data_IF_541323760828
#
_entry.id   IF_541323760828
#
_cell.length_a   1.000
_cell.length_b   1.000
_cell.length_c   1.000
_cell.angle_alpha   90.00
_cell.angle_beta   90.00
_cell.angle_gamma   90.00
#
_symmetry.space_group_name_H-M   'P 1'
#
loop_
_entity.id
_entity.type
_entity.pdbx_description
1 polymer ?
#
# COMPACT_ATOMS: atom_id res chain seq x y z
N UNK A 1 -7.96 8.54 -3.26
CA UNK A 1 -9.37 8.49 -3.27
C UNK A 1 -10.27 9.20 -2.25
N UNK A 2 -10.14 9.39 -1.30
CA UNK A 2 -10.97 10.18 -0.44
C UNK A 2 -10.96 11.58 -0.50
N UNK A 3 -10.08 12.34 -0.95
CA UNK A 3 -9.85 13.52 -1.48
C UNK A 3 -10.06 13.85 -2.95
N UNK A 4 -9.89 13.10 -3.70
CA UNK A 4 -10.63 13.30 -4.80
C UNK A 4 -11.97 12.94 -5.10
N UNK A 5 -12.94 12.00 -4.09
CA UNK A 5 -14.27 12.38 -4.06
C UNK A 5 -14.62 13.10 -3.28
N UNK A 6 -14.01 13.77 -2.06
CA UNK A 6 -14.44 15.31 -1.92
C UNK A 6 -14.57 16.41 -3.10
N UNK A 7 -13.78 16.22 -3.78
CA UNK A 7 -13.73 17.17 -5.05
C UNK A 7 -12.05 18.24 -4.34
N UNK A 8 -11.29 18.04 -3.39
CA UNK A 8 -10.54 18.73 -2.92
C UNK A 8 -9.34 18.52 -3.53
N UNK A 9 -9.14 17.38 -4.34
CA UNK A 9 -7.84 16.59 -4.42
C UNK A 9 -7.09 17.65 -6.09
N UNK A 10 -8.47 18.43 -7.11
CA UNK A 10 -7.74 19.69 -7.84
C UNK A 10 -7.32 20.55 -7.21
N UNK A 11 -8.13 20.74 -6.64
CA UNK A 11 -8.02 22.24 -5.38
C UNK A 11 -6.31 22.57 -4.90
N UNK A 12 -6.07 21.00 -4.06
CA UNK A 12 -5.09 20.83 -3.15
C UNK A 12 -3.54 20.61 -4.41
N UNK A 13 -3.73 19.88 -5.51
CA UNK A 13 -3.23 20.42 -6.22
C UNK A 13 -2.67 21.38 -7.32
N UNK A 14 -3.56 22.02 -7.39
CA UNK A 14 -3.09 23.46 -7.97
C UNK A 14 -3.05 24.54 -6.77
N UNK A 15 -3.39 24.33 -5.51
CA UNK A 15 -2.74 24.87 -4.36
C UNK A 15 -1.06 24.43 -4.28
N UNK A 16 -0.74 23.68 -4.35
CA UNK A 16 0.66 23.03 -4.42
C UNK A 16 1.62 23.31 -6.12
N UNK A 17 0.79 23.59 -6.87
CA UNK A 17 1.57 23.97 -7.77
C UNK A 17 1.55 25.36 -8.47
N UNK A 18 0.66 26.28 -7.45
CA UNK A 18 0.68 27.58 -7.07
C UNK A 18 2.25 28.11 -6.20
N UNK A 19 2.58 27.16 -5.40
CA UNK A 19 3.70 27.42 -4.23
C UNK A 19 5.08 27.48 -5.98
N UNK A 20 5.10 26.32 -6.66
CA UNK A 20 6.39 26.12 -7.90
C UNK A 20 6.15 27.67 -8.80
N UNK A 21 4.86 28.21 -9.01
CA UNK A 21 4.90 29.68 -9.68
C UNK A 21 5.21 30.82 -8.58
N UNK A 22 5.57 30.59 -7.56
CA UNK A 22 5.68 31.90 -6.51
C UNK A 22 4.78 32.25 -6.26
N UNK A 23 3.27 31.69 -6.59
CA UNK A 23 2.10 32.63 -5.98
C UNK A 23 1.99 32.67 -4.41
N UNK A 24 1.63 33.22 -3.44
CA UNK A 24 1.32 32.83 -1.84
C UNK A 24 0.19 32.84 -1.46
N UNK A 25 -0.75 33.65 -2.52
CA UNK A 25 -2.00 33.58 -2.12
C UNK A 25 -2.34 32.21 -1.94
N UNK A 26 -2.61 31.15 -3.07
CA UNK A 26 -3.05 29.73 -2.79
C UNK A 26 -2.85 28.99 -1.27
N UNK A 27 -1.49 29.21 -1.08
CA UNK A 27 -0.43 28.76 0.16
C UNK A 27 -1.07 29.33 0.92
N UNK A 28 -1.75 30.51 1.52
CA UNK A 28 -2.54 30.97 2.71
C UNK A 28 -3.67 29.84 2.78
N UNK A 29 -4.51 30.01 1.89
CA UNK A 29 -6.08 29.95 1.53
C UNK A 29 -6.12 28.54 1.39
N UNK A 30 -5.40 27.50 1.04
CA UNK A 30 -5.42 26.53 0.83
C UNK A 30 -4.79 25.29 1.62
N UNK A 31 -3.26 25.98 1.24
CA UNK A 31 -2.31 24.58 1.87
C UNK A 31 -1.90 24.68 3.24
N UNK A 32 -1.99 26.16 3.47
CA UNK A 32 -1.87 26.36 5.20
C UNK A 32 -2.88 25.56 6.36
N UNK A 33 -4.30 25.83 5.96
CA UNK A 33 -5.23 25.31 6.72
C UNK A 33 -5.35 24.18 6.60
N UNK A 34 -5.15 23.65 5.30
CA UNK A 34 -4.77 21.77 5.11
C UNK A 34 -3.53 20.82 6.15
N UNK A 35 -2.57 22.06 5.94
CA UNK A 35 -1.33 21.01 6.79
C UNK A 35 -1.44 21.35 8.34
N UNK A 36 -2.35 22.69 8.69
CA UNK A 36 -2.85 22.71 10.13
C UNK A 36 -3.03 21.72 10.42
N UNK A 37 -4.73 21.00 9.80
CA UNK A 37 -5.16 19.85 9.86
C UNK A 37 -4.83 18.83 10.04
N UNK A 38 -3.75 18.59 8.97
CA UNK A 38 -2.99 17.54 9.18
C UNK A 38 -2.31 17.26 10.53
N UNK A 39 -1.53 18.31 10.87
CA UNK A 39 -0.32 18.71 11.83
C UNK A 39 -1.27 17.63 13.27
N UNK A 40 -2.42 18.55 13.25
CA UNK A 40 -3.36 18.78 14.72
C UNK A 40 -3.95 17.25 14.69
N UNK A 41 -3.99 16.82 13.41
CA UNK A 41 -5.28 15.39 13.30
C UNK A 41 -3.82 14.26 13.92
N UNK A 42 -2.62 14.43 12.96
CA UNK A 42 -1.69 13.26 13.81
C UNK A 42 -1.27 13.55 15.16
N UNK A 43 -0.90 14.82 15.91
CA UNK A 43 -1.34 15.00 17.27
C UNK A 43 -1.90 14.43 17.91
N UNK A 44 -3.08 14.77 17.83
CA UNK A 44 -4.61 13.91 18.33
C UNK A 44 -4.32 12.60 18.79
N UNK A 45 -4.45 12.06 17.02
CA UNK A 45 -4.15 10.49 16.86
C UNK A 45 -3.69 10.06 17.53
N UNK A 46 -2.06 10.74 17.55
CA UNK A 46 -0.93 10.09 18.37
C UNK A 46 -0.79 9.99 19.67
N UNK A 47 -1.41 11.25 20.43
CA UNK A 47 -1.94 11.21 21.82
C UNK A 47 -2.68 9.96 21.96
N UNK A 48 -4.15 9.93 21.37
CA UNK A 48 -5.02 9.09 21.51
C UNK A 48 -4.40 7.55 21.86
N UNK A 49 -4.07 7.12 20.69
CA UNK A 49 -3.63 5.70 20.93
C UNK A 49 -2.02 5.90 21.90
N UNK A 50 -1.66 6.53 22.05
CA UNK A 50 -0.34 6.55 23.58
C UNK A 50 -1.21 6.30 24.56
N UNK A 51 -2.46 7.29 25.11
CA UNK A 51 -3.36 7.10 25.86
C UNK A 51 -4.03 5.75 26.04
N UNK A 52 -4.57 5.39 25.25
CA UNK A 52 -5.31 4.17 25.02
C UNK A 52 -4.17 2.77 25.34
N UNK A 53 -2.57 3.02 24.96
CA UNK A 53 -1.94 1.90 24.84
C UNK A 53 -1.78 1.81 26.75
N UNK A 54 -1.07 2.45 27.05
CA UNK A 54 -1.24 3.26 28.81
C UNK A 54 -2.40 2.24 29.60
N UNK A 55 -3.71 2.49 29.04
CA UNK A 55 -4.99 2.53 30.19
C UNK A 55 -5.63 0.63 29.28
N UNK A 56 -5.11 0.67 27.88
CA UNK A 56 -6.25 -0.84 27.47
C UNK A 56 -4.69 -1.53 26.78
N UNK A 57 -3.41 -1.74 27.32
CA UNK A 57 -2.79 -1.93 26.04
C UNK A 57 -3.03 -3.21 24.96
N UNK A 58 -3.55 -4.40 25.72
CA UNK A 58 -3.61 -5.74 24.89
C UNK A 58 -4.63 -5.34 23.89
N UNK A 59 -6.22 -4.92 24.12
CA UNK A 59 -6.87 -4.05 23.87
C UNK A 59 -6.66 -3.20 22.06
N UNK A 60 -5.78 -2.58 22.50
CA UNK A 60 -5.42 -1.08 21.27
C UNK A 60 -4.68 -2.11 20.60
N UNK A 61 -3.58 -3.28 21.51
CA UNK A 61 -2.66 -3.59 20.04
C UNK A 61 -3.59 -4.91 19.51
N UNK A 62 -4.56 -5.31 19.79
CA UNK A 62 -5.39 -5.96 18.99
C UNK A 62 -6.11 -5.54 17.71
N UNK A 63 -6.70 -4.05 18.12
CA UNK A 63 -7.14 -2.95 17.06
C UNK A 63 -6.04 -2.59 16.54
N UNK A 64 -4.71 -2.58 16.73
CA UNK A 64 -3.57 -2.27 15.82
C UNK A 64 -3.43 -2.98 14.58
N UNK A 65 -3.60 -4.02 15.57
CA UNK A 65 -3.20 -5.81 14.75
C UNK A 65 -4.19 -6.14 13.39
N UNK A 66 -5.42 -5.97 13.86
CA UNK A 66 -6.45 -5.92 13.26
C UNK A 66 -6.25 -4.38 11.77
N UNK A 67 -6.36 -3.76 11.83
CA UNK A 67 -6.19 -2.33 11.38
C UNK A 67 -4.97 -2.68 9.98
N UNK A 68 -3.70 -3.46 10.74
CA UNK A 68 -2.61 -3.59 10.10
C UNK A 68 -3.03 -5.05 8.56
N UNK A 69 -3.66 -5.84 9.20
CA UNK A 69 -4.53 -6.95 8.58
C UNK A 69 -4.95 -6.28 7.54
N UNK A 70 -6.01 -5.61 7.83
CA UNK A 70 -6.61 -5.00 6.87
C UNK A 70 -6.20 -3.96 5.71
N UNK A 71 -5.42 -3.27 6.16
CA UNK A 71 -4.33 -2.46 5.61
C UNK A 71 -3.64 -3.49 4.15
N UNK A 72 -3.04 -4.89 4.84
CA UNK A 72 -2.56 -5.42 3.32
C UNK A 72 -3.99 -6.04 2.84
N UNK A 73 -4.65 -6.39 2.97
CA UNK A 73 -5.89 -6.95 1.95
C UNK A 73 -5.73 -5.68 1.34
N UNK A 74 -6.54 -4.77 1.93
CA UNK A 74 -7.33 -3.65 1.26
C UNK A 74 -6.29 -2.76 0.09
N UNK A 75 -4.90 -2.70 0.57
CA UNK A 75 -3.72 -2.25 -0.31
C UNK A 75 -3.14 -3.03 -0.66
N UNK A 76 -3.02 -4.49 -1.04
CA UNK A 76 -2.10 -5.41 -1.91
C UNK A 76 -3.20 -5.69 -3.16
N UNK A 77 -2.53 -5.38 -4.58
CA UNK A 77 -3.50 -5.82 -5.54
C UNK A 77 -2.53 -7.20 -5.50
N UNK A 78 -3.79 -7.99 -5.44
CA UNK A 78 -3.25 -9.36 -5.79
C UNK A 78 -4.00 -10.00 -7.29
N UNK A 79 -3.20 -8.82 -8.25
CA UNK A 79 -3.51 -8.97 -9.49
C UNK A 79 -2.09 -8.89 -10.42
N UNK A 80 -1.97 -9.81 -11.38
CA UNK A 80 -0.86 -10.10 -12.08
C UNK A 80 -1.48 -9.44 -13.80
N UNK A 81 -0.31 -8.49 -14.17
CA UNK A 81 -0.33 -8.38 -15.65
C UNK A 81 -0.24 -9.71 -16.78
N UNK A 82 -1.11 -9.82 -17.23
CA UNK A 82 -0.92 -11.15 -18.19
C UNK A 82 -0.48 -10.12 -19.62
N UNK A 83 0.21 -11.56 -20.68
CA UNK A 83 -0.01 -10.69 -21.71
C UNK A 83 -1.19 -10.66 -23.05
N UNK A 84 -1.38 -9.66 -23.29
CA UNK A 84 -2.81 -9.52 -23.98
C UNK A 84 -2.91 -11.03 -25.08
N UNK A 85 -3.86 -11.65 -25.44
CA UNK A 85 -3.98 -12.90 -26.47
C UNK A 85 -5.28 -12.39 -27.26
N UNK A 86 -5.30 -12.88 -28.58
CA UNK A 86 -5.97 -12.62 -29.64
C UNK A 86 -7.76 -12.61 -28.95
N UNK A 87 -8.43 -11.90 -29.31
CA UNK A 87 -9.79 -12.34 -28.51
C UNK A 87 -10.05 -11.00 -27.24
N UNK A 88 -8.82 -10.49 -26.40
CA UNK A 88 -9.15 -9.76 -25.50
C UNK A 88 -9.57 -8.34 -25.50
N UNK A 89 -10.83 -7.97 -25.17
CA UNK A 89 -11.19 -6.53 -25.40
C UNK A 89 -10.35 -5.76 -24.62
N UNK A 90 -9.34 -5.01 -24.73
CA UNK A 90 -8.96 -4.06 -24.52
C UNK A 90 -9.21 -2.43 -24.60
N UNK A 91 -9.76 -1.59 -23.69
CA UNK A 91 -10.78 -0.53 -23.63
C UNK A 91 -11.68 -0.37 -24.99
N UNK A 92 -11.89 -1.82 -25.00
CA UNK A 92 -13.55 -1.81 -26.19
C UNK A 92 -12.92 -1.68 -27.24
N UNK A 93 -11.80 -2.14 -27.65
CA UNK A 93 -11.24 -2.16 -28.82
C UNK A 93 -11.02 -3.92 -28.55
N UNK A 94 -10.98 -4.86 -29.83
CA UNK A 94 -11.18 -6.43 -30.13
C UNK A 94 -9.19 -6.25 -30.93
N UNK A 95 -8.23 -7.34 -29.83
CA UNK A 95 -7.38 -7.13 -30.32
C UNK A 95 -7.82 -8.63 -31.49
N UNK A 96 -7.81 -8.13 -32.98
CA UNK A 96 -8.19 -9.33 -33.95
C UNK A 96 -6.41 -10.12 -34.22
N UNK A 97 -5.74 -9.83 -34.32
CA UNK A 97 -4.65 -10.18 -34.75
C UNK A 97 -3.39 -10.48 -33.88
N UNK A 98 -2.23 -11.31 -33.45
CA UNK A 98 -1.43 -11.79 -32.58
C UNK A 98 -0.17 -10.69 -32.69
N UNK A 99 -0.03 -10.08 -34.00
CA UNK A 99 1.59 -8.87 -34.35
C UNK A 99 0.74 -7.85 -33.50
N UNK A 100 -0.82 -7.17 -33.38
CA UNK A 100 -1.19 -6.11 -31.78
C UNK A 100 -1.42 -6.35 -31.01
N UNK A 101 -1.40 -7.99 -30.71
CA UNK A 101 -1.11 -7.68 -29.22
C UNK A 101 0.06 -7.97 -28.78
N UNK A 102 1.22 -8.36 -29.15
CA UNK A 102 2.67 -7.82 -29.25
C UNK A 102 3.07 -6.50 -29.18
N UNK A 103 2.32 -6.01 -29.48
CA UNK A 103 2.84 -4.59 -29.98
C UNK A 103 2.40 -3.78 -28.82
N UNK A 104 1.55 -4.56 -27.99
CA UNK A 104 1.08 -3.58 -26.62
C UNK A 104 2.25 -3.72 -25.50
N UNK A 105 2.75 -2.58 -25.19
CA UNK A 105 3.42 -1.92 -24.00
C UNK A 105 3.03 -2.59 -22.59
N UNK A 106 3.79 -3.72 -22.18
CA UNK A 106 3.83 -3.79 -20.79
C UNK A 106 2.86 -2.92 -19.50
N UNK A 107 2.89 -2.01 -19.93
CA UNK A 107 1.97 -0.79 -18.80
C UNK A 107 0.32 -1.20 -18.69
N UNK A 108 0.22 -1.70 -20.11
CA UNK A 108 -0.89 -2.06 -20.46
C UNK A 108 -1.99 -3.29 -20.61
N UNK A 109 -0.89 -3.81 -19.64
CA UNK A 109 -1.36 -5.39 -19.84
C UNK A 109 -2.61 -5.77 -18.88
N UNK A 110 -3.76 -6.71 -19.39
CA UNK A 110 -4.81 -6.73 -18.46
C UNK A 110 -4.57 -7.45 -17.24
N UNK A 111 -4.88 -6.89 -16.31
CA UNK A 111 -4.29 -6.95 -14.73
C UNK A 111 -5.89 -8.61 -14.33
N UNK A 112 -5.54 -9.93 -14.37
CA UNK A 112 -6.10 -10.54 -13.89
C UNK A 112 -5.39 -11.21 -12.50
N UNK A 113 -6.51 -11.71 -11.67
CA UNK A 113 -6.43 -12.46 -10.21
C UNK A 113 -5.36 -12.89 -10.34
N UNK A 114 -4.11 -13.11 -9.42
CA UNK A 114 -3.14 -13.48 -9.78
C UNK A 114 -3.42 -14.59 -8.48
N UNK A 115 -3.29 -15.62 -9.14
CA UNK A 115 -3.82 -17.37 -8.59
C UNK A 115 -2.49 -18.25 -8.16
N UNK A 116 -2.19 -18.22 -7.31
CA UNK A 116 -0.39 -18.01 -6.75
C UNK A 116 -0.38 -20.38 -6.80
N UNK A 117 0.60 -20.62 -7.98
CA UNK A 117 1.12 -22.14 -8.40
C UNK A 117 1.06 -22.76 -7.26
N UNK A 118 0.50 -24.10 -6.74
CA UNK A 118 1.00 -24.97 -5.51
C UNK A 118 2.69 -24.60 -5.01
N UNK A 119 3.16 -24.57 -5.98
CA UNK A 119 4.68 -24.71 -6.18
C UNK A 119 5.20 -22.80 -5.03
N UNK A 120 4.29 -22.23 -5.64
CA UNK A 120 4.91 -20.72 -5.08
C UNK A 120 4.57 -21.20 -3.79
N UNK A 121 3.67 -21.55 -3.78
CA UNK A 121 2.87 -21.37 -1.88
C UNK A 121 4.02 -22.60 -1.28
N UNK A 122 4.32 -23.47 -1.80
CA UNK A 122 5.29 -24.65 -0.90
C UNK A 122 6.62 -23.54 -0.94
N UNK A 123 7.20 -22.91 -1.62
CA UNK A 123 8.19 -22.31 -1.84
C UNK A 123 8.30 -20.89 -0.47
N UNK A 124 6.85 -20.29 -0.66
CA UNK A 124 6.75 -19.24 0.52
C UNK A 124 6.72 -19.79 1.77
N UNK A 125 6.26 -20.84 1.77
CA UNK A 125 5.87 -21.57 3.17
C UNK A 125 7.42 -22.42 3.64
N UNK A 126 8.21 -22.87 2.90
CA UNK A 126 9.51 -23.40 3.12
C UNK A 126 10.43 -22.21 3.45
N UNK A 127 10.14 -20.90 2.74
CA UNK A 127 10.95 -19.55 3.04
C UNK A 127 10.97 -19.12 4.88
N UNK A 128 10.00 -19.15 4.59
CA UNK A 128 9.40 -18.97 6.02
C UNK A 128 9.65 -19.46 7.26
N UNK A 129 9.96 -21.12 6.60
CA UNK A 129 10.48 -22.25 7.63
C UNK A 129 11.93 -21.99 7.88
N UNK A 130 12.48 -21.89 6.91
CA UNK A 130 14.09 -21.83 6.97
C UNK A 130 14.34 -20.50 7.78
N UNK A 131 13.95 -19.28 7.60
CA UNK A 131 13.61 -18.05 8.36
C UNK A 131 13.27 -18.50 9.89
N UNK A 132 12.16 -19.27 10.04
CA UNK A 132 12.21 -19.32 11.39
C UNK A 132 13.18 -20.32 12.45
N UNK A 133 13.75 -21.48 11.42
CA UNK A 133 14.99 -22.54 11.68
C UNK A 133 16.25 -20.86 12.04
N UNK A 134 16.40 -20.37 11.23
CA UNK A 134 17.47 -19.79 11.23
C UNK A 134 17.83 -18.82 12.80
N UNK A 135 16.50 -18.16 12.97
CA UNK A 135 15.80 -17.11 14.31
C UNK A 135 16.35 -18.21 14.88
N UNK A 136 15.62 -19.61 15.24
CA UNK A 136 15.84 -20.56 16.65
C UNK A 136 17.73 -20.51 16.71
N UNK A 137 18.21 -20.99 15.58
CA UNK A 137 19.62 -20.79 15.61
C UNK A 137 20.33 -20.37 16.42
N UNK A 138 20.35 -18.89 15.93
CA UNK A 138 20.92 -17.75 16.40
C UNK A 138 20.70 -17.34 17.98
N UNK A 139 18.81 -18.12 18.29
CA UNK A 139 18.52 -17.98 20.03
C UNK A 139 19.78 -18.73 20.60
N UNK A 140 19.59 -19.84 20.06
CA UNK A 140 20.14 -21.35 20.86
C UNK A 140 21.63 -20.65 20.84
N UNK A 141 22.66 -20.18 20.03
CA UNK A 141 24.15 -19.83 20.32
C UNK A 141 24.21 -18.78 21.48
N UNK A 142 23.13 -17.85 20.94
CA UNK A 142 23.50 -16.91 22.18
C UNK A 142 23.27 -16.96 23.26
N UNK A 143 22.51 -18.49 23.89
CA UNK A 143 22.27 -18.57 24.73
C UNK A 143 23.55 -19.50 25.59
N UNK A 144 24.68 -19.31 24.91
CA UNK A 144 26.03 -20.04 25.57
C UNK A 144 26.83 -19.27 26.11
N UNK A 145 26.82 -18.21 25.23
CA UNK A 145 28.25 -16.99 25.98
C UNK A 145 27.53 -16.06 27.07
N UNK A 146 26.51 -17.04 28.15
CA UNK A 146 25.95 -16.27 29.66
C UNK A 146 26.32 -17.03 30.62
N UNK A 147 27.07 -18.08 30.84
CA UNK A 147 27.64 -18.62 31.60
C UNK A 147 29.18 -18.35 32.05
#
# INVERSE_FOLDING_TARGET
YLVLVLGQYVVILDAIDGIRRSEFDPVLSVVLPVGIGVVIGVVVISNLVSKLLVRARSATLGVLLGLLIGAVFGLWPFRAGRAPVVGDSIRGQLIETTAEAEAIKPSRWPLESFEPSPGVILGSLALLGIGFLVSLGITRLGRNERL
#
